data_IF_545990174148
#
_entry.id   IF_545990174148
#
_cell.length_a   1.000
_cell.length_b   1.000
_cell.length_c   1.000
_cell.angle_alpha   90.00
_cell.angle_beta   90.00
_cell.angle_gamma   90.00
#
_symmetry.space_group_name_H-M   'P 1'
#
loop_
_entity.id
_entity.type
_entity.pdbx_description
1 polymer ?
#
# COMPACT_ATOMS: atom_id res chain seq x y z
N UNK A 1 24.71 24.91 -20.40
CA UNK A 1 23.81 23.72 -20.12
C UNK A 1 23.50 24.58 -18.71
N UNK A 2 22.37 24.89 -18.36
CA UNK A 2 21.88 25.08 -16.89
C UNK A 2 22.13 23.84 -15.83
N UNK A 3 23.03 23.98 -15.05
CA UNK A 3 23.38 23.17 -14.01
C UNK A 3 21.83 22.99 -12.96
N UNK A 4 21.16 22.39 -12.71
CA UNK A 4 19.61 22.24 -12.22
C UNK A 4 20.51 22.17 -10.52
N UNK A 5 20.17 23.20 -9.95
CA UNK A 5 20.37 23.01 -8.60
C UNK A 5 19.31 22.63 -7.57
N UNK A 6 19.77 21.05 -6.87
CA UNK A 6 18.48 20.86 -6.12
C UNK A 6 18.46 21.31 -4.70
N UNK A 7 18.87 22.36 -4.43
CA UNK A 7 18.90 22.78 -3.00
C UNK A 7 17.88 23.22 -2.65
N UNK A 8 17.37 23.73 -3.46
CA UNK A 8 15.68 24.93 -3.65
C UNK A 8 14.20 23.44 -3.56
N UNK A 9 14.81 21.87 -3.41
CA UNK A 9 14.31 21.29 -3.87
C UNK A 9 13.85 20.24 -2.19
N UNK A 10 14.81 20.43 -1.62
CA UNK A 10 15.62 19.85 -0.16
C UNK A 10 13.88 20.48 0.71
N UNK A 11 13.12 21.24 0.62
CA UNK A 11 11.82 21.57 1.22
C UNK A 11 10.61 20.52 0.70
N UNK A 12 10.84 19.83 -0.61
CA UNK A 12 9.83 18.86 -1.23
C UNK A 12 9.47 17.86 0.15
N UNK A 13 9.19 17.96 1.38
CA UNK A 13 9.11 17.10 2.08
C UNK A 13 7.31 17.42 2.35
N UNK A 14 6.74 16.31 1.85
CA UNK A 14 5.75 15.64 1.62
C UNK A 14 4.59 16.42 2.58
N UNK A 15 4.10 17.25 2.36
CA UNK A 15 2.80 17.89 2.69
C UNK A 15 1.63 16.93 2.99
N UNK A 16 1.82 16.51 4.31
CA UNK A 16 0.68 15.61 4.75
C UNK A 16 -0.68 16.41 4.19
N UNK A 17 -1.51 16.30 3.69
CA UNK A 17 -3.04 16.77 3.66
C UNK A 17 -3.71 15.83 3.80
N UNK A 18 -4.00 15.85 5.30
CA UNK A 18 -5.67 14.88 5.70
C UNK A 18 -4.84 13.73 6.91
N UNK A 19 -4.98 14.20 8.04
CA UNK A 19 -5.40 13.89 9.46
C UNK A 19 -4.32 13.49 10.36
N UNK A 20 -4.20 13.39 11.03
CA UNK A 20 -2.89 12.80 12.32
C UNK A 20 -2.63 11.42 11.92
N UNK A 21 -1.89 10.88 10.83
CA UNK A 21 -1.59 9.67 10.26
C UNK A 21 -0.56 9.91 11.74
N UNK A 22 -0.10 9.43 12.61
CA UNK A 22 0.40 9.05 14.03
C UNK A 22 1.77 7.92 12.77
N UNK A 23 2.84 8.52 11.79
CA UNK A 23 3.82 8.02 11.61
C UNK A 23 4.72 6.79 11.75
N UNK A 24 3.95 6.08 12.85
CA UNK A 24 4.52 4.78 13.20
C UNK A 24 5.57 4.30 11.89
N UNK A 25 6.78 4.87 12.49
CA UNK A 25 7.99 4.42 11.83
C UNK A 25 8.32 2.83 12.48
N UNK A 26 7.69 2.12 12.36
CA UNK A 26 8.29 1.10 12.84
C UNK A 26 8.01 0.31 11.00
N UNK A 27 8.94 0.19 11.07
CA UNK A 27 9.86 -0.71 10.23
C UNK A 27 10.04 -2.54 10.58
N UNK A 28 8.66 -2.78 10.99
CA UNK A 28 8.37 -4.09 10.93
C UNK A 28 8.91 -4.77 10.00
N UNK A 29 9.56 -6.05 10.26
CA UNK A 29 10.42 -6.74 9.34
C UNK A 29 9.57 -7.20 8.18
N UNK A 30 9.46 -7.10 6.76
CA UNK A 30 8.84 -7.23 5.97
C UNK A 30 8.56 -8.78 6.18
N UNK A 31 7.15 -8.73 6.57
CA UNK A 31 6.74 -10.24 6.18
C UNK A 31 6.62 -10.91 5.00
N UNK A 32 6.36 -10.32 4.31
CA UNK A 32 6.14 -9.98 2.70
C UNK A 32 6.91 -9.62 2.24
N UNK A 33 7.13 -10.45 0.80
CA UNK A 33 8.10 -10.12 -0.47
C UNK A 33 7.44 -10.51 -1.74
N UNK A 34 7.54 -9.66 -2.73
CA UNK A 34 7.40 -9.44 -3.78
C UNK A 34 7.93 -10.01 -5.12
N UNK A 35 8.05 -11.14 -5.56
CA UNK A 35 9.23 -12.40 -6.10
C UNK A 35 8.99 -12.05 -7.69
N UNK A 36 7.84 -11.02 -8.04
CA UNK A 36 7.85 -11.27 -9.54
C UNK A 36 8.07 -9.16 -9.54
N UNK A 37 9.13 -8.32 -9.47
CA UNK A 37 9.26 -7.43 -9.57
C UNK A 37 9.94 -6.79 -10.78
N UNK A 38 9.17 -5.76 -11.76
CA UNK A 38 9.27 -5.15 -12.91
C UNK A 38 10.56 -4.72 -12.83
N UNK A 39 11.60 -4.59 -13.89
CA UNK A 39 13.20 -4.35 -13.76
C UNK A 39 12.96 -2.69 -13.62
N UNK A 40 13.74 -2.23 -12.58
CA UNK A 40 13.91 -0.30 -12.36
C UNK A 40 12.96 -0.15 -11.19
N UNK A 41 12.32 -0.86 -11.04
CA UNK A 41 11.41 -1.02 -9.93
C UNK A 41 12.04 -1.12 -8.39
N UNK A 42 12.17 -0.38 -7.17
CA UNK A 42 12.50 -0.69 -5.98
C UNK A 42 11.92 -0.26 -5.02
N UNK A 43 11.54 -0.70 -3.63
CA UNK A 43 10.83 -0.40 -2.70
C UNK A 43 11.12 1.51 -2.56
N UNK A 44 10.39 2.26 -2.50
CA UNK A 44 10.49 3.52 -1.92
C UNK A 44 10.26 3.80 -0.88
N UNK A 45 8.60 2.94 -0.14
CA UNK A 45 8.47 3.65 1.33
C UNK A 45 7.43 2.24 1.86
N UNK A 46 7.46 2.05 2.74
CA UNK A 46 7.01 1.01 3.63
C UNK A 46 6.19 1.41 5.00
N UNK A 47 5.00 1.50 5.05
CA UNK A 47 3.92 2.25 6.19
C UNK A 47 3.23 1.22 6.38
N UNK A 48 3.01 0.99 7.99
CA UNK A 48 1.71 0.71 8.50
C UNK A 48 0.49 1.73 8.78
N UNK A 49 -0.49 1.23 7.93
CA UNK A 49 -1.60 2.26 8.24
C UNK A 49 -2.83 1.79 8.95
N UNK A 50 -4.27 2.32 9.18
CA UNK A 50 -5.11 1.31 9.73
C UNK A 50 -6.15 1.41 8.30
N UNK A 51 -6.63 0.50 8.19
CA UNK A 51 -8.04 0.12 6.97
C UNK A 51 -9.17 1.13 7.29
N UNK A 52 -10.07 0.93 6.30
CA UNK A 52 -10.93 1.72 6.52
C UNK A 52 -12.44 1.11 7.46
N UNK A 53 -12.27 -0.12 7.33
CA UNK A 53 -12.91 -1.47 7.74
C UNK A 53 -12.83 -1.03 9.48
N UNK A 54 -11.48 -0.69 9.82
CA UNK A 54 -10.94 -0.92 11.63
C UNK A 54 -11.45 0.34 11.80
N UNK A 55 -11.75 1.74 10.75
CA UNK A 55 -12.39 2.58 11.33
C UNK A 55 -13.72 3.01 11.39
N UNK A 56 -14.67 2.40 10.36
CA UNK A 56 -15.80 2.68 10.31
C UNK A 56 -16.28 1.58 11.72
N UNK A 57 -16.33 0.98 12.07
CA UNK A 57 -16.29 -0.10 13.26
C UNK A 57 -16.38 0.72 14.40
N UNK A 58 -15.63 1.61 14.37
CA UNK A 58 -15.34 2.43 15.46
C UNK A 58 -16.57 3.58 15.85
N UNK A 59 -17.33 3.60 14.82
CA UNK A 59 -18.37 4.37 15.08
C UNK A 59 -19.49 4.12 15.88
N UNK A 60 -19.40 2.72 16.44
CA UNK A 60 -20.84 1.89 16.67
C UNK A 60 -20.46 1.63 17.88
N UNK A 61 -19.62 1.89 18.75
CA UNK A 61 -19.36 1.23 20.08
C UNK A 61 -18.47 2.26 21.10
N UNK A 62 -19.47 3.48 21.59
CA UNK A 62 -19.89 4.14 23.04
C UNK A 62 -20.09 3.12 24.42
N UNK A 63 -18.19 2.77 24.14
CA UNK A 63 -17.66 1.93 25.84
C UNK A 63 -16.75 1.70 25.87
N UNK A 64 -15.77 2.63 26.56
CA UNK A 64 -14.85 2.14 27.97
C UNK A 64 -14.24 1.55 27.63
N UNK A 65 -13.10 1.17 26.44
CA UNK A 65 -11.96 0.59 26.50
C UNK A 65 -11.35 0.84 25.10
N UNK A 66 -10.26 2.21 25.56
CA UNK A 66 -9.68 2.40 24.41
C UNK A 66 -8.51 1.33 24.25
N UNK A 67 -8.49 0.53 23.76
CA UNK A 67 -7.24 -0.71 23.15
C UNK A 67 -7.32 0.40 22.15
N UNK A 68 -6.06 0.19 21.90
CA UNK A 68 -5.19 1.22 21.16
C UNK A 68 -5.19 0.35 19.92
N UNK A 69 -5.85 0.66 18.67
CA UNK A 69 -5.90 -0.25 17.62
C UNK A 69 -4.55 -0.11 16.53
N UNK A 70 -4.10 -1.15 16.73
CA UNK A 70 -2.91 -1.41 16.06
C UNK A 70 -3.22 -1.42 14.49
N UNK A 71 -2.37 -0.98 13.87
CA UNK A 71 -2.44 -0.09 12.43
C UNK A 71 -2.67 -2.22 11.88
N UNK A 72 -3.26 -2.02 10.87
CA UNK A 72 -3.51 -3.32 10.54
C UNK A 72 -3.59 -3.59 8.82
N UNK A 73 -3.13 -2.64 8.32
CA UNK A 73 -2.43 -2.39 6.49
C UNK A 73 -1.07 -2.03 6.13
N UNK A 74 -0.31 -3.15 5.80
CA UNK A 74 0.88 -2.60 5.03
C UNK A 74 0.27 -1.90 3.82
N UNK A 75 0.91 -0.96 3.80
CA UNK A 75 1.22 -0.21 2.23
C UNK A 75 2.73 0.15 1.96
N UNK A 76 2.87 -0.73 1.08
CA UNK A 76 4.49 -0.78 0.34
C UNK A 76 3.94 0.39 -1.06
N UNK A 77 4.86 1.41 -1.34
CA UNK A 77 5.30 1.97 -2.80
C UNK A 77 6.73 1.49 -3.36
N UNK A 78 6.50 1.34 -4.65
CA UNK A 78 7.36 0.96 -5.86
C UNK A 78 7.59 1.90 -6.61
N UNK A 79 8.59 1.92 -7.31
CA UNK A 79 8.91 2.60 -8.25
C UNK A 79 10.11 2.50 -9.05
N UNK A 80 10.22 2.97 -10.04
CA UNK A 80 11.24 3.11 -11.11
C UNK A 80 11.58 4.24 -11.42
N UNK A 81 11.30 5.37 -10.89
CA UNK A 81 11.88 6.91 -11.08
C UNK A 81 10.86 8.08 -11.91
N UNK A 82 9.85 7.07 -12.79
CA UNK A 82 8.67 7.52 -13.59
C UNK A 82 7.58 6.99 -13.00
N UNK A 83 6.95 5.48 -13.41
CA UNK A 83 6.03 4.92 -13.00
C UNK A 83 6.20 5.07 -10.95
N UNK A 84 4.99 4.62 -10.20
CA UNK A 84 4.64 4.23 -9.03
C UNK A 84 3.87 3.15 -8.92
N UNK A 85 3.91 2.18 -8.26
CA UNK A 85 3.01 1.06 -7.67
C UNK A 85 2.79 0.88 -6.28
N UNK A 86 2.01 1.36 -6.04
CA UNK A 86 1.07 0.37 -4.41
C UNK A 86 0.28 -0.76 -4.00
N UNK A 87 0.91 -1.59 -3.05
CA UNK A 87 0.86 -2.79 -2.79
C UNK A 87 -0.12 -2.79 -1.11
N UNK A 88 -1.23 -2.91 -1.03
CA UNK A 88 -1.69 -2.58 0.05
C UNK A 88 -2.21 -4.21 0.36
N UNK A 89 -1.69 -4.56 1.62
CA UNK A 89 -1.89 -5.81 2.43
C UNK A 89 -2.73 -5.84 3.73
N UNK A 90 -3.89 -6.18 3.43
CA UNK A 90 -4.88 -6.25 5.03
C UNK A 90 -5.36 -7.33 5.24
N UNK A 91 -5.70 -7.73 6.66
CA UNK A 91 -6.84 -9.45 6.39
C UNK A 91 -7.77 -9.39 5.77
N UNK A 92 -8.50 -10.45 5.29
CA UNK A 92 -9.28 -10.35 4.50
C UNK A 92 -10.49 -10.24 5.17
N UNK A 93 -11.70 -9.88 4.81
CA UNK A 93 -13.22 -9.54 5.29
C UNK A 93 -14.33 -10.22 4.81
N UNK A 94 -13.71 -11.27 4.09
CA UNK A 94 -14.77 -11.89 2.89
C UNK A 94 -15.32 -11.51 1.79
N UNK A 95 -16.17 -12.09 1.30
CA UNK A 95 -16.66 -11.73 -0.30
C UNK A 95 -17.21 -10.65 -0.16
N UNK A 96 -17.06 -10.06 -1.18
CA UNK A 96 -17.77 -8.64 -1.86
C UNK A 96 -16.87 -7.17 -1.20
N UNK A 97 -16.11 -7.88 0.06
CA UNK A 97 -15.12 -6.84 0.89
C UNK A 97 -13.75 -5.90 -0.38
N UNK A 98 -13.57 -7.18 -1.35
CA UNK A 98 -12.11 -6.56 -2.23
C UNK A 98 -12.66 -6.44 -2.97
N UNK A 99 -11.71 -5.68 -3.82
CA UNK A 99 -11.51 -5.89 -5.89
C UNK A 99 -10.84 -7.34 -5.59
N UNK A 100 -11.79 -7.75 -6.63
CA UNK A 100 -10.86 -9.52 -7.19
C UNK A 100 -10.88 -9.20 -8.56
N UNK A 101 -9.65 -9.29 -8.74
CA UNK A 101 -9.31 -9.50 -10.56
C UNK A 101 -8.59 -8.17 -10.82
N UNK A 102 -8.71 -7.92 -12.52
CA UNK A 102 -8.14 -6.62 -12.77
C UNK A 102 -9.68 -5.80 -12.45
N UNK A 103 -9.00 -4.46 -12.58
CA UNK A 103 -9.74 -3.30 -12.59
C UNK A 103 -9.05 -1.74 -12.88
N UNK A 104 -9.53 -1.27 -14.21
CA UNK A 104 -9.01 -0.11 -14.61
C UNK A 104 -9.73 1.16 -14.75
N UNK A 105 -9.18 2.18 -14.14
CA UNK A 105 -9.70 3.93 -14.16
C UNK A 105 -8.85 4.38 -14.82
N UNK A 106 -8.96 4.91 -15.88
CA UNK A 106 -8.34 5.85 -17.11
C UNK A 106 -6.79 5.11 -17.63
N UNK A 107 -5.42 5.01 -16.95
CA UNK A 107 -4.36 4.96 -16.89
C UNK A 107 -3.75 4.16 -15.64
N UNK A 108 -4.71 4.09 -14.91
CA UNK A 108 -4.68 3.61 -13.87
C UNK A 108 -5.04 2.11 -13.46
N UNK A 109 -4.14 1.30 -13.08
CA UNK A 109 -4.65 -0.48 -13.50
C UNK A 109 -4.30 -1.11 -11.58
N UNK A 110 -5.45 -1.72 -11.09
CA UNK A 110 -5.35 -2.38 -10.13
C UNK A 110 -5.36 -3.74 -10.50
N UNK A 111 -4.65 -4.94 -9.81
CA UNK A 111 -5.40 -6.16 -9.53
C UNK A 111 -5.22 -6.51 -7.92
N UNK A 112 -6.51 -7.37 -7.60
CA UNK A 112 -6.77 -8.01 -6.42
C UNK A 112 -6.92 -9.04 -5.99
N UNK A 113 -5.74 -9.74 -5.11
CA UNK A 113 -6.39 -11.37 -4.80
C UNK A 113 -5.76 -11.80 -3.87
N UNK A 114 -6.23 -12.63 -3.31
CA UNK A 114 -6.21 -13.31 -1.74
C UNK A 114 -5.17 -13.96 -1.83
N UNK A 115 -4.04 -14.10 -0.59
CA UNK A 115 -3.08 -14.61 -0.37
C UNK A 115 -2.73 -15.43 1.42
N UNK A 116 -3.45 -16.43 1.49
CA UNK A 116 -3.76 -16.89 2.71
C UNK A 116 -5.02 -16.24 3.43
N UNK A 117 -5.23 -16.09 4.94
CA UNK A 117 -5.51 -15.21 5.67
C UNK A 117 -5.80 -13.48 5.44
N UNK A 118 -5.18 -13.06 4.34
CA UNK A 118 -5.10 -11.60 3.59
C UNK A 118 -5.70 -11.23 2.54
N UNK A 119 -5.97 -9.93 2.07
CA UNK A 119 -6.04 -9.55 0.73
C UNK A 119 -5.09 -8.40 0.22
N UNK A 120 -4.74 -8.88 -0.85
CA UNK A 120 -3.35 -7.91 -1.60
C UNK A 120 -4.04 -7.23 -2.77
N UNK A 121 -3.71 -5.86 -2.71
CA UNK A 121 -4.23 -5.07 -3.82
C UNK A 121 -3.61 -4.38 -4.58
N UNK A 122 -2.93 -4.05 -5.46
CA UNK A 122 -2.04 -3.99 -6.04
C UNK A 122 -2.73 -2.65 -7.36
N UNK A 123 -1.98 -1.87 -7.32
CA UNK A 123 -2.69 -0.28 -8.28
C UNK A 123 -0.98 1.04 -8.97
N UNK A 124 -1.37 0.72 -9.90
CA UNK A 124 -0.04 1.92 -10.23
C UNK A 124 -0.92 2.14 -11.92
N UNK A 125 0.15 3.07 -12.47
CA UNK A 125 0.04 3.44 -13.86
C UNK A 125 1.14 2.47 -14.58
N UNK A 126 0.86 1.47 -14.60
CA UNK A 126 1.58 0.03 -15.74
C UNK A 126 0.31 -0.57 -16.27
N UNK A 127 1.34 -1.41 -17.01
CA UNK A 127 0.21 -2.59 -17.84
C UNK A 127 -0.47 -3.20 -16.76
N UNK A 128 -1.89 -4.02 -16.66
CA UNK A 128 -2.45 -4.51 -16.22
C UNK A 128 -1.73 -6.15 -15.85
N UNK A 129 -1.22 -6.38 -16.63
CA UNK A 129 -0.53 -7.93 -16.58
C UNK A 129 0.70 -7.38 -15.35
N UNK A 130 0.98 -6.11 -15.50
CA UNK A 130 2.33 -5.77 -14.39
C UNK A 130 1.59 -6.03 -12.85
N UNK A 131 0.60 -5.14 -12.61
CA UNK A 131 -0.11 -5.50 -11.48
C UNK A 131 -0.54 -6.47 -10.95
N UNK A 132 -1.34 -7.26 -12.08
CA UNK A 132 -1.00 -9.06 -11.51
C UNK A 132 0.42 -9.64 -11.46
N UNK A 133 1.21 -9.57 -11.85
CA UNK A 133 1.93 -10.20 -11.93
C UNK A 133 2.84 -10.33 -10.77
N UNK A 134 2.60 -8.91 -10.10
CA UNK A 134 3.20 -8.14 -8.57
C UNK A 134 2.57 -8.91 -7.48
N UNK A 135 1.41 -8.56 -7.65
CA UNK A 135 -0.16 -9.68 -6.98
C UNK A 135 0.07 -10.98 -6.81
N UNK A 136 0.17 -11.86 -7.56
CA UNK A 136 0.16 -12.84 -8.03
C UNK A 136 1.90 -13.68 -7.32
N UNK A 137 2.89 -12.97 -7.01
CA UNK A 137 4.38 -13.14 -6.18
C UNK A 137 4.34 -12.66 -5.33
N UNK A 138 3.18 -11.88 -4.82
CA UNK A 138 3.51 -11.35 -2.91
C UNK A 138 3.03 -12.19 -2.25
N UNK A 139 4.05 -12.72 -1.64
CA UNK A 139 3.89 -13.94 -0.46
C UNK A 139 4.44 -13.58 0.51
N UNK A 140 3.92 -14.29 1.59
CA UNK A 140 4.31 -14.66 2.97
C UNK A 140 5.54 -15.24 3.30
N UNK A 141 6.61 -14.42 3.82
CA UNK A 141 7.77 -15.03 4.67
C UNK A 141 7.21 -16.08 5.57
N UNK A 142 8.01 -17.26 5.73
CA UNK A 142 7.40 -18.20 6.64
C UNK A 142 8.70 -18.16 7.65
#
# INVERSE_FOLDING_TARGET
VQSFDLEQFQHYRQQQLGEAETDVKQSAPLQWVINTLPKGFMLTQSTMRHSRSSSAQSAVQDSADKISKQPDLLHLVYSDGLASVSVFIEKNQGAGQHLQGASTMGAVNAFGSPVDDYFITVVGEVPVKTVQAMAQSTVKIK
#
